data_IF_095527662686
#
_entry.id   IF_095527662686
#
_cell.length_a   1.000
_cell.length_b   1.000
_cell.length_c   1.000
_cell.angle_alpha   90.00
_cell.angle_beta   90.00
_cell.angle_gamma   90.00
#
_symmetry.space_group_name_H-M   'P 1'
#
loop_
_entity.id
_entity.type
_entity.pdbx_description
1 polymer ?
#
# COMPACT_ATOMS: atom_id res chain seq x y z
N UNK A 1 9.13 -7.36 -8.65
CA UNK A 1 7.67 -6.97 -9.37
C UNK A 1 7.29 -5.85 -9.17
N UNK A 2 6.86 -4.69 -10.09
CA UNK A 2 6.38 -3.44 -9.92
C UNK A 2 4.40 -3.63 -10.18
N UNK A 3 4.24 -2.87 -9.30
CA UNK A 3 2.76 -3.51 -9.30
C UNK A 3 1.72 -1.20 -9.77
N UNK A 4 1.07 -1.02 -10.94
CA UNK A 4 0.84 0.21 -10.90
C UNK A 4 0.10 0.36 -9.56
N UNK A 5 -0.28 0.78 -8.74
CA UNK A 5 -1.09 1.80 -7.59
C UNK A 5 -2.57 2.42 -8.09
N UNK A 6 -3.17 1.81 -7.20
CA UNK A 6 -4.28 2.27 -7.66
C UNK A 6 -4.86 3.68 -6.75
N UNK A 7 -4.20 3.96 -5.74
CA UNK A 7 -4.13 5.16 -4.56
C UNK A 7 -3.78 6.28 -5.58
N UNK A 8 -4.59 7.31 -5.33
CA UNK A 8 -4.60 9.29 -6.11
C UNK A 8 -4.10 9.41 -4.70
N UNK A 9 -4.19 9.32 -3.71
CA UNK A 9 -4.69 10.04 -2.21
C UNK A 9 -3.47 11.35 -2.33
N UNK A 10 -2.18 10.43 -2.60
CA UNK A 10 -0.75 11.18 -2.48
C UNK A 10 -0.15 11.37 -3.48
N UNK A 11 -0.51 10.50 -4.74
CA UNK A 11 -0.48 10.81 -6.04
C UNK A 11 0.67 10.90 -6.93
N UNK A 12 1.58 10.48 -6.41
CA UNK A 12 3.14 10.93 -6.72
C UNK A 12 3.99 9.40 -7.33
N UNK A 13 3.48 8.24 -6.95
CA UNK A 13 4.09 6.96 -7.61
C UNK A 13 3.03 6.02 -8.39
N UNK A 14 3.50 5.48 -9.31
CA UNK A 14 2.56 5.00 -10.03
C UNK A 14 2.70 3.70 -9.99
N UNK A 15 3.47 3.00 -9.62
CA UNK A 15 4.31 2.08 -9.07
C UNK A 15 4.50 1.46 -7.91
N UNK A 16 4.29 0.43 -7.61
CA UNK A 16 4.93 -0.32 -6.14
C UNK A 16 6.14 -1.18 -5.94
N UNK A 17 7.13 -1.24 -5.60
CA UNK A 17 8.35 -1.95 -6.04
C UNK A 17 8.31 -2.47 -4.28
N UNK A 18 8.75 -4.06 -4.85
CA UNK A 18 9.48 -4.16 -2.74
C UNK A 18 11.01 -4.04 -2.57
N UNK A 19 10.67 -3.67 -1.54
CA UNK A 19 11.69 -2.48 -0.70
C UNK A 19 11.76 -1.26 -0.87
N UNK A 20 10.73 -0.65 -1.68
CA UNK A 20 10.63 0.48 -1.80
C UNK A 20 9.95 0.97 -0.16
N UNK A 21 9.52 2.31 0.11
CA UNK A 21 8.88 3.03 0.95
C UNK A 21 8.08 3.62 0.36
N UNK A 22 6.72 4.03 1.02
CA UNK A 22 5.56 4.65 0.49
C UNK A 22 4.60 4.86 1.44
N UNK A 23 3.81 6.11 1.42
CA UNK A 23 3.27 5.96 2.17
C UNK A 23 1.63 5.53 2.47
N UNK A 24 0.99 5.25 3.31
CA UNK A 24 -0.62 3.99 3.04
C UNK A 24 -1.53 4.00 1.94
N UNK A 25 -1.18 5.59 1.43
CA UNK A 25 -2.42 5.80 0.42
C UNK A 25 -2.29 5.68 -0.66
N UNK A 26 -1.01 6.03 -0.83
CA UNK A 26 -0.18 4.94 -2.53
C UNK A 26 -0.61 3.27 -2.48
N UNK A 27 -0.84 2.60 -1.38
CA UNK A 27 -1.19 1.55 -1.82
C UNK A 27 -2.60 1.05 -1.46
N UNK A 28 -3.49 1.78 -0.62
CA UNK A 28 -4.86 1.80 -0.50
C UNK A 28 -6.19 2.65 -1.45
N UNK A 29 -6.32 1.57 -2.11
CA UNK A 29 -7.43 2.37 -2.98
C UNK A 29 -8.53 3.07 -2.46
N UNK A 30 -8.92 2.47 -0.92
CA UNK A 30 -10.23 3.34 -0.52
C UNK A 30 -11.50 2.24 -0.02
N UNK A 31 -11.10 0.82 -0.43
CA UNK A 31 -11.99 0.02 -0.71
C UNK A 31 -11.53 -0.71 1.24
N UNK A 32 -12.30 -0.63 2.06
CA UNK A 32 -12.56 -1.08 3.41
C UNK A 32 -11.79 0.13 4.31
N UNK A 33 -11.70 -0.98 5.61
CA UNK A 33 -11.11 -0.47 6.71
C UNK A 33 -9.77 -0.37 6.70
N UNK A 34 -9.21 1.01 6.70
CA UNK A 34 -7.93 1.42 6.08
C UNK A 34 -7.17 0.81 7.72
N UNK A 35 -7.82 1.37 8.65
CA UNK A 35 -6.96 1.16 10.16
C UNK A 35 -6.72 -0.61 9.87
N UNK A 36 -8.21 -1.36 9.85
CA UNK A 36 -7.55 -3.03 9.91
C UNK A 36 -6.72 -3.60 8.71
N UNK A 37 -6.74 -2.76 7.51
CA UNK A 37 -5.81 -2.94 6.70
C UNK A 37 -4.41 -2.68 7.14
N UNK A 38 -3.98 -1.68 8.00
CA UNK A 38 -2.62 -1.39 8.77
C UNK A 38 -2.51 -2.54 9.44
N UNK A 39 -3.01 -2.85 10.64
CA UNK A 39 -3.10 -3.34 11.29
C UNK A 39 -2.87 -5.34 10.35
N UNK A 40 -3.22 -5.27 9.76
CA UNK A 40 -3.02 -6.67 8.87
C UNK A 40 -1.20 -6.95 8.38
N UNK A 41 -1.04 -5.57 7.80
CA UNK A 41 0.16 -5.79 7.47
C UNK A 41 0.23 -6.31 5.84
N UNK A 42 -0.94 -6.24 5.61
CA UNK A 42 -1.37 -6.78 3.75
C UNK A 42 -2.39 -5.70 2.89
N UNK A 43 -1.93 -5.73 1.59
CA UNK A 43 -3.24 -5.35 1.23
C UNK A 43 -3.49 -6.09 -0.04
N UNK A 44 -4.79 -6.37 -0.82
CA UNK A 44 -4.64 -6.68 -1.77
C UNK A 44 -4.82 -5.74 -3.11
N UNK A 45 -4.10 -5.71 -3.82
CA UNK A 45 -4.03 -4.76 -5.10
C UNK A 45 -4.46 -5.67 -6.59
N UNK A 46 -5.78 -5.02 -7.58
CA UNK A 46 -5.51 -5.85 -8.68
C UNK A 46 -5.13 -5.10 -9.64
N UNK A 47 -4.54 -5.85 -10.57
CA UNK A 47 -3.84 -5.02 -11.86
C UNK A 47 -3.77 -6.38 -13.03
N UNK A 48 -4.59 -6.17 -14.06
CA UNK A 48 -4.69 -6.42 -15.34
C UNK A 48 -5.69 -8.07 -15.15
N UNK A 49 -7.06 -7.91 -13.99
CA UNK A 49 -7.49 -8.93 -13.46
C UNK A 49 -7.20 -9.94 -12.54
N UNK A 50 -5.54 -10.15 -12.31
CA UNK A 50 -4.82 -10.72 -10.97
C UNK A 50 -4.86 -9.45 -9.59
N UNK A 51 -5.44 -10.97 -8.47
CA UNK A 51 -4.84 -10.40 -7.38
C UNK A 51 -3.33 -10.54 -6.89
N UNK A 52 -2.76 -9.58 -6.45
CA UNK A 52 -1.85 -9.65 -5.56
C UNK A 52 -1.42 -8.91 -4.40
N UNK A 53 -1.01 -9.56 -3.21
CA UNK A 53 -1.17 -9.57 -1.83
C UNK A 53 0.52 -8.69 -1.75
N UNK A 54 0.10 -7.41 -1.40
CA UNK A 54 1.43 -6.48 -0.84
C UNK A 54 1.51 -6.34 0.68
N UNK A 55 2.67 -6.76 0.87
CA UNK A 55 2.74 -6.95 2.31
C UNK A 55 3.76 -6.01 2.79
N UNK A 56 3.91 -5.32 3.48
CA UNK A 56 4.42 -4.10 4.50
C UNK A 56 4.47 -4.25 5.64
N UNK A 57 5.38 -3.25 6.18
CA UNK A 57 5.70 -3.03 7.27
C UNK A 57 5.44 -1.65 7.76
N UNK A 58 4.81 -1.01 8.67
CA UNK A 58 5.06 0.20 9.20
C UNK A 58 6.11 0.33 9.96
N UNK A 59 6.65 1.58 9.33
CA UNK A 59 8.22 2.69 9.54
C UNK A 59 7.69 3.21 10.55
N UNK A 60 6.58 4.30 10.29
CA UNK A 60 6.13 5.47 10.97
C UNK A 60 4.70 5.87 11.15
N UNK A 61 4.35 5.74 11.89
CA UNK A 61 2.58 5.89 11.90
C UNK A 61 2.05 7.64 12.35
N UNK A 62 1.37 7.74 11.56
CA UNK A 62 1.04 9.98 11.35
C UNK A 62 -0.73 9.40 12.18
N UNK A 63 -1.37 10.53 12.73
CA UNK A 63 -2.26 10.50 12.76
C UNK A 63 -3.23 10.47 11.76
N UNK A 64 -3.23 10.78 10.37
CA UNK A 64 -3.85 10.44 9.53
C UNK A 64 -3.05 8.86 9.22
N UNK A 65 -3.63 8.09 8.73
CA UNK A 65 -3.52 6.88 8.40
C UNK A 65 -2.60 6.92 7.10
N UNK A 66 -4.15 7.80 6.16
CA UNK A 66 -2.66 8.52 4.78
C UNK A 66 -1.70 8.40 4.59
N UNK A 67 -1.16 8.79 5.84
CA UNK A 67 0.69 9.50 5.73
C UNK A 67 1.02 8.72 6.69
N UNK A 68 0.95 7.50 6.91
CA UNK A 68 1.78 6.49 7.65
C UNK A 68 2.50 6.11 6.58
N UNK A 69 3.63 5.88 6.93
CA UNK A 69 4.50 5.72 6.16
C UNK A 69 4.92 3.78 6.07
N UNK A 70 5.16 3.35 5.11
CA UNK A 70 5.19 1.94 4.74
C UNK A 70 6.86 1.11 4.24
N UNK A 71 7.02 0.21 4.48
CA UNK A 71 8.01 -0.46 3.47
C UNK A 71 7.64 -1.75 3.07
N UNK A 72 7.52 -1.83 1.49
CA UNK A 72 6.70 -2.91 0.71
C UNK A 72 8.00 -4.29 1.15
N UNK A 73 7.82 -5.36 1.47
CA UNK A 73 8.65 -6.12 2.30
C UNK A 73 7.84 -7.40 0.94
N UNK A 74 7.05 -7.46 0.18
CA UNK A 74 6.83 -8.74 -0.99
C UNK A 74 5.68 -8.20 -1.61
N UNK A 75 5.48 -8.81 -1.91
CA UNK A 75 4.59 -8.80 -3.24
C UNK A 75 3.83 -10.13 -3.95
N UNK A 76 3.13 -11.09 -3.37
CA UNK A 76 3.12 -12.01 -3.84
C UNK A 76 1.74 -12.20 -4.82
#
# INVERSE_FOLDING_TARGET
MKLNTLSYVLGTEDTIETGKEYYFGQLWDGDGDGEELLESGAIAIYQDGEEFIVDFEILESAEDILQTRVKVTGIN
#
